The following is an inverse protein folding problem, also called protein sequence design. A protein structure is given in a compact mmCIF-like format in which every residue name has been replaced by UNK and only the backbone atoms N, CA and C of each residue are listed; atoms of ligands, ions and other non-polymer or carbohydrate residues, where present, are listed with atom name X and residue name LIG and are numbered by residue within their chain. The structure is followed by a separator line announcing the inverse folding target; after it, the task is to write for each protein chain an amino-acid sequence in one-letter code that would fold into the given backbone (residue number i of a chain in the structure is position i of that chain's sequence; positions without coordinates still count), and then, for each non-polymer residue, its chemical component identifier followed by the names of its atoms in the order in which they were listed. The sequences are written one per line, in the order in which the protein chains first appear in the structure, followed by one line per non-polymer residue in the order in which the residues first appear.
data_IF_697859282573
#
_entry.id   IF_697859282573
#
_cell.length_a   1.000
_cell.length_b   1.000
_cell.length_c   1.000
_cell.angle_alpha   90.00
_cell.angle_beta   90.00
_cell.angle_gamma   90.00
#
_symmetry.space_group_name_H-M   'P 1'
#
loop_
_entity.id
_entity.type
_entity.pdbx_description
1 polymer ?
#
# COMPACT_ATOMS: atom_id res chain seq x y z
N UNK A 1 24.66 -11.40 32.68
CA UNK A 1 23.49 -11.21 31.97
C UNK A 1 23.71 -10.86 30.47
N UNK A 2 22.78 -11.36 29.85
CA UNK A 2 23.33 -11.65 28.32
C UNK A 2 21.86 -10.73 27.52
N UNK A 3 22.52 -9.81 27.19
CA UNK A 3 22.24 -8.85 26.51
C UNK A 3 21.15 -9.62 25.12
N UNK A 4 19.89 -9.91 24.71
CA UNK A 4 19.94 -10.32 23.70
C UNK A 4 19.51 -9.10 22.41
N UNK A 5 20.25 -8.97 21.94
CA UNK A 5 19.88 -8.09 20.68
C UNK A 5 18.85 -8.52 19.81
N UNK A 6 17.94 -7.68 19.85
CA UNK A 6 16.35 -8.14 18.97
C UNK A 6 17.11 -7.10 17.90
N UNK A 7 17.50 -8.03 16.35
CA UNK A 7 17.31 -7.62 14.94
C UNK A 7 15.74 -7.95 14.97
N UNK A 8 15.77 -6.56 14.92
CA UNK A 8 14.32 -6.24 14.50
C UNK A 8 14.61 -6.40 12.68
N UNK A 9 13.76 -7.52 11.99
CA UNK A 9 13.52 -7.59 10.55
C UNK A 9 12.44 -6.43 10.24
N UNK A 10 13.13 -5.79 9.51
CA UNK A 10 12.49 -4.83 8.52
C UNK A 10 11.65 -5.36 7.17
N UNK A 11 10.59 -5.26 7.36
CA UNK A 11 9.88 -5.93 6.53
C UNK A 11 10.51 -4.91 5.07
N UNK A 12 10.79 -5.34 4.43
CA UNK A 12 10.90 -4.60 3.31
C UNK A 12 9.67 -4.84 2.51
N UNK A 13 9.12 -3.68 2.65
CA UNK A 13 7.94 -3.27 2.10
C UNK A 13 7.78 -3.15 1.04
N UNK A 14 7.75 -3.76 -0.35
CA UNK A 14 8.05 -3.52 -1.99
C UNK A 14 6.64 -2.56 -1.73
N UNK A 15 7.59 -1.39 -2.14
CA UNK A 15 7.68 -0.48 -2.66
C UNK A 15 7.75 0.54 -3.80
N UNK A 16 7.05 1.35 -4.48
CA UNK A 16 7.30 2.40 -5.17
C UNK A 16 7.30 3.63 -5.30
N UNK A 17 7.92 4.69 -5.85
CA UNK A 17 7.96 5.89 -5.77
C UNK A 17 7.46 6.74 -6.62
N UNK A 18 6.58 7.76 -6.10
CA UNK A 18 5.67 8.36 -6.90
C UNK A 18 6.10 10.03 -6.47
N UNK A 19 5.87 10.49 -7.95
CA UNK A 19 6.08 12.25 -7.71
C UNK A 19 5.14 12.68 -6.94
N UNK A 20 5.60 13.90 -6.23
CA UNK A 20 5.03 14.32 -5.31
C UNK A 20 5.24 15.74 -5.66
N UNK A 21 5.90 16.54 -6.02
CA UNK A 21 6.74 17.99 -6.29
C UNK A 21 7.65 17.88 -5.43
N UNK A 22 7.84 18.90 -4.74
CA UNK A 22 8.65 19.86 -3.43
C UNK A 22 7.98 19.32 -1.87
N UNK A 23 8.74 18.69 -1.53
CA UNK A 23 8.38 18.41 0.19
C UNK A 23 9.40 19.07 1.01
N UNK A 24 9.26 19.44 2.10
CA UNK A 24 10.45 20.51 2.58
C UNK A 24 10.30 19.81 3.83
N UNK A 25 9.73 18.87 4.37
CA UNK A 25 10.10 18.37 5.79
C UNK A 25 8.43 16.89 5.64
N UNK A 26 8.84 16.50 6.97
CA UNK A 26 7.65 15.02 7.41
C UNK A 26 6.54 15.37 7.61
N UNK A 27 5.62 16.75 8.20
CA UNK A 27 4.43 17.36 7.90
C UNK A 27 4.09 17.54 7.06
N UNK A 28 4.80 18.44 6.11
CA UNK A 28 4.65 18.01 4.94
C UNK A 28 4.27 16.61 3.44
N UNK A 29 5.20 15.96 3.84
CA UNK A 29 4.82 14.83 3.02
C UNK A 29 3.63 14.04 4.47
N UNK A 30 3.79 13.98 5.27
CA UNK A 30 2.05 13.50 6.34
C UNK A 30 0.95 14.24 5.33
N UNK A 31 1.35 15.71 4.57
CA UNK A 31 -0.43 16.08 4.09
C UNK A 31 -0.59 15.49 2.66
N UNK A 32 1.01 15.25 1.88
CA UNK A 32 0.60 14.94 0.38
C UNK A 32 1.06 13.92 0.04
N UNK A 33 1.71 12.88 0.86
CA UNK A 33 2.18 11.39 0.50
C UNK A 33 0.65 10.64 0.24
N UNK A 34 -0.01 10.70 1.75
CA UNK A 34 -1.42 9.66 1.22
C UNK A 34 -2.21 10.18 -0.11
N UNK A 35 -2.86 11.31 -0.38
CA UNK A 35 -3.10 11.69 -1.43
C UNK A 35 -2.43 11.61 -3.01
N UNK A 36 -1.08 11.34 -3.09
CA UNK A 36 -0.46 11.10 -4.00
C UNK A 36 -0.25 9.70 -4.10
N UNK A 37 -0.08 8.35 -3.32
CA UNK A 37 -0.21 7.04 -3.02
C UNK A 37 -2.08 6.95 -3.57
N UNK A 38 -2.77 7.15 -2.87
CA UNK A 38 -4.23 7.55 -2.70
C UNK A 38 -4.79 7.32 -4.31
N UNK A 39 -3.84 8.08 -5.67
CA UNK A 39 -4.22 8.20 -6.66
C UNK A 39 -4.03 6.77 -7.27
N UNK A 40 -3.36 6.37 -7.25
CA UNK A 40 -2.70 5.28 -7.78
C UNK A 40 -3.46 3.52 -6.89
N UNK A 41 -4.37 3.95 -6.15
CA UNK A 41 -4.79 3.27 -5.43
C UNK A 41 -4.00 2.62 -4.43
N UNK A 42 -2.98 2.95 -4.01
CA UNK A 42 -2.27 2.31 -2.64
C UNK A 42 -1.87 3.40 -1.58
N UNK A 43 -1.33 2.60 -0.76
CA UNK A 43 -0.99 3.24 0.71
C UNK A 43 0.40 4.11 0.60
N UNK A 44 0.51 5.21 1.20
CA UNK A 44 1.74 5.60 1.21
C UNK A 44 2.21 4.86 2.66
N UNK A 45 3.50 4.61 2.70
CA UNK A 45 4.29 3.37 3.23
C UNK A 45 4.62 4.74 4.69
N UNK A 46 5.05 5.81 4.34
CA UNK A 46 5.38 7.03 5.37
C UNK A 46 6.87 7.00 5.21
N UNK A 47 7.61 7.04 4.05
CA UNK A 47 8.45 7.14 3.30
C UNK A 47 8.84 8.30 2.71
N UNK A 48 9.53 8.77 2.41
CA UNK A 48 9.64 10.16 1.08
C UNK A 48 11.41 10.79 1.04
N UNK A 49 11.31 11.23 0.13
CA UNK A 49 12.80 11.24 -0.41
C UNK A 49 12.98 12.74 -1.70
N UNK A 50 13.93 13.90 -0.93
CA UNK A 50 14.23 14.97 -2.11
C UNK A 50 14.55 14.34 -3.12
N UNK A 51 14.50 14.42 -4.01
CA UNK A 51 15.19 13.82 -5.33
C UNK A 51 15.79 15.33 -6.32
N UNK A 52 15.60 16.32 -6.42
CA UNK A 52 16.04 17.08 -6.77
C UNK A 52 15.76 18.73 -5.54
N UNK A 53 16.27 19.58 -4.77
CA UNK A 53 16.58 20.11 -4.01
C UNK A 53 15.49 21.48 -4.29
N UNK A 54 14.43 21.61 -3.41
CA UNK A 54 13.57 22.66 -3.89
C UNK A 54 12.40 22.85 -4.89
N UNK A 55 12.58 21.62 -5.65
CA UNK A 55 11.51 21.45 -6.99
C UNK A 55 10.79 19.81 -6.76
N UNK A 56 11.74 18.81 -6.32
CA UNK A 56 11.24 17.25 -6.31
C UNK A 56 11.16 16.17 -4.99
N UNK A 57 10.19 16.07 -5.00
CA UNK A 57 10.47 14.94 -4.02
C UNK A 57 9.65 13.55 -4.62
N UNK A 58 9.88 12.34 -3.91
CA UNK A 58 8.70 11.32 -4.23
C UNK A 58 8.17 10.87 -2.81
N UNK A 59 7.28 10.17 -2.66
CA UNK A 59 5.98 9.65 -1.99
C UNK A 59 6.68 7.54 -2.28
N UNK A 60 7.24 6.90 -0.98
CA UNK A 60 7.30 5.66 -1.13
C UNK A 60 5.70 5.37 -0.94
N UNK A 61 5.26 4.76 -1.89
CA UNK A 61 4.06 3.88 -2.19
C UNK A 61 4.01 2.30 -1.56
N UNK A 62 3.08 1.59 -1.40
CA UNK A 62 3.02 0.15 -1.19
C UNK A 62 2.75 -0.31 -2.36
N UNK A 63 3.47 -1.44 -2.80
CA UNK A 63 2.81 -2.14 -3.97
C UNK A 63 1.70 -2.89 -4.00
N UNK A 64 0.94 -2.90 -3.08
CA UNK A 64 -0.46 -3.29 -3.02
C UNK A 64 -1.25 -2.32 -3.34
N UNK A 65 -2.29 -2.98 -3.88
CA UNK A 65 -3.63 -1.94 -4.61
C UNK A 65 -4.93 -2.55 -4.05
N UNK A 66 -5.57 -2.01 -3.61
CA UNK A 66 -6.63 -2.04 -2.88
C UNK A 66 -7.79 -2.44 -4.87
N UNK A 67 -8.12 -3.54 -4.50
CA UNK A 67 -9.49 -3.97 -5.96
C UNK A 67 -10.37 -4.18 -5.16
N UNK A 68 -11.44 -3.46 -5.55
CA UNK A 68 -12.97 -3.72 -5.51
C UNK A 68 -13.48 -5.43 -5.93
N UNK A 69 -13.86 -6.02 -5.25
CA UNK A 69 -13.99 -7.78 -5.35
C UNK A 69 -15.79 -7.76 -4.93
N UNK A 70 -16.36 -6.98 -4.60
CA UNK A 70 -18.10 -6.75 -4.45
C UNK A 70 -18.36 -7.08 -3.05
N UNK A 71 -19.37 -8.01 -2.27
CA UNK A 71 -18.96 -8.25 -0.85
C UNK A 71 -18.70 -9.57 -0.63
N UNK A 72 -17.43 -9.91 0.40
CA UNK A 72 -16.72 -10.97 1.22
C UNK A 72 -17.18 -10.64 2.43
N UNK A 73 -17.89 -12.24 2.77
CA UNK A 73 -18.70 -12.39 3.70
C UNK A 73 -17.74 -13.39 4.82
N UNK A 74 -16.53 -13.73 4.68
CA UNK A 74 -15.45 -14.23 5.37
C UNK A 74 -14.09 -14.44 4.64
N UNK A 75 -13.16 -15.01 5.55
CA UNK A 75 -11.99 -15.48 4.70
C UNK A 75 -11.74 -16.35 3.76
N UNK A 76 -12.53 -17.17 3.37
CA UNK A 76 -12.99 -18.35 3.10
C UNK A 76 -13.75 -18.43 1.48
N UNK A 77 -14.76 -16.82 1.87
CA UNK A 77 -15.17 -16.39 0.64
C UNK A 77 -14.27 -15.04 -0.33
N UNK A 78 -13.44 -14.61 0.47
CA UNK A 78 -11.84 -14.23 0.36
C UNK A 78 -11.21 -14.87 -0.54
N UNK A 79 -10.62 -15.98 0.09
CA UNK A 79 -10.05 -17.13 -0.82
C UNK A 79 -10.65 -17.62 -2.02
N UNK A 80 -11.73 -17.58 -2.08
CA UNK A 80 -12.35 -18.05 -3.94
C UNK A 80 -11.93 -16.98 -4.32
N UNK A 81 -11.82 -15.55 -3.78
CA UNK A 81 -12.47 -14.74 -4.94
C UNK A 81 -11.58 -13.54 -5.23
N UNK A 82 -10.38 -13.71 -4.13
CA UNK A 82 -9.32 -12.21 -4.54
C UNK A 82 -8.28 -13.00 -4.87
N UNK A 83 -7.90 -14.14 -5.34
CA UNK A 83 -6.84 -14.74 -6.38
C UNK A 83 -7.15 -13.94 -8.21
N UNK A 84 -8.25 -14.70 -8.26
CA UNK A 84 -9.23 -14.13 -9.81
C UNK A 84 -9.12 -12.51 -9.78
N UNK A 85 -9.90 -11.65 -8.57
CA UNK A 85 -9.30 -10.61 -8.58
C UNK A 85 -7.96 -9.32 -8.70
N UNK A 86 -6.97 -10.28 -8.37
CA UNK A 86 -5.50 -9.88 -8.46
C UNK A 86 -5.26 -10.01 -9.77
N UNK A 87 -5.12 -11.30 -10.53
CA UNK A 87 -4.79 -11.94 -11.45
C UNK A 87 -5.40 -11.22 -12.82
N UNK A 88 -6.61 -10.49 -12.84
CA UNK A 88 -7.23 -9.49 -13.30
C UNK A 88 -6.30 -8.61 -13.98
N UNK A 89 -5.48 -8.02 -12.66
CA UNK A 89 -4.66 -6.84 -12.94
C UNK A 89 -3.12 -6.89 -13.27
N UNK A 90 -2.82 -8.38 -13.46
CA UNK A 90 -2.10 -9.15 -13.66
C UNK A 90 -0.63 -9.03 -12.00
N UNK A 91 -1.73 -8.90 -10.55
CA UNK A 91 -0.96 -9.00 -9.31
C UNK A 91 -0.99 -10.46 -9.07
N UNK A 92 -1.20 -10.65 -7.14
CA UNK A 92 -1.44 -11.66 -6.50
C UNK A 92 -2.20 -10.63 -5.53
N UNK A 93 -3.11 -12.00 -4.68
CA UNK A 93 -3.54 -11.38 -3.30
C UNK A 93 -2.40 -12.04 -2.73
N UNK A 94 -2.61 -10.45 -1.73
CA UNK A 94 -1.07 -10.83 -0.73
C UNK A 94 -2.00 -11.64 0.37
N UNK A 95 -3.18 -12.31 0.55
CA UNK A 95 -3.66 -12.51 1.94
C UNK A 95 -4.55 -11.63 2.84
N UNK A 96 -4.44 -10.28 2.36
CA UNK A 96 -5.36 -9.35 2.84
C UNK A 96 -6.82 -8.71 2.57
N UNK A 97 -7.49 -8.77 2.91
CA UNK A 97 -8.98 -8.11 2.22
C UNK A 97 -9.55 -7.40 3.61
N UNK A 98 -10.80 -6.34 3.27
CA UNK A 98 -11.41 -5.83 4.13
C UNK A 98 -12.98 -5.47 3.59
N UNK A 99 -13.61 -4.93 3.87
CA UNK A 99 -15.03 -4.39 3.77
C UNK A 99 -14.85 -3.33 3.92
N UNK A 100 -15.06 -2.33 2.66
CA UNK A 100 -15.83 -0.96 2.45
C UNK A 100 -17.25 -0.86 2.59
N UNK A 101 -17.74 -1.01 2.13
CA UNK A 101 -19.52 -1.45 2.85
C UNK A 101 -20.06 -2.56 3.15
N UNK A 102 -20.68 -2.27 4.15
CA UNK A 102 -21.16 -3.45 4.80
C UNK A 102 -22.58 -3.89 3.76
N UNK A 103 -22.72 -5.80 3.86
CA UNK A 103 -23.19 -6.01 2.81
C UNK A 103 -23.28 -6.16 1.30
N UNK A 104 -22.08 -5.07 1.09
CA UNK A 104 -22.19 -4.38 -0.32
C UNK A 104 -20.87 -4.36 -0.88
N UNK A 105 -19.98 -4.28 -0.64
CA UNK A 105 -18.37 -4.10 -1.25
C UNK A 105 -17.43 -4.12 -0.35
N UNK A 106 -16.54 -4.72 -0.68
CA UNK A 106 -14.80 -5.36 0.28
C UNK A 106 -14.17 -5.33 -1.12
N UNK A 107 -12.54 -5.25 -0.30
CA UNK A 107 -11.93 -5.36 -1.58
C UNK A 107 -10.50 -6.33 -1.01
N UNK A 108 -10.12 -6.73 -2.05
CA UNK A 108 -8.83 -7.25 -2.08
C UNK A 108 -7.37 -6.18 -2.10
N UNK A 109 -6.48 -7.01 -1.49
CA UNK A 109 -5.17 -6.37 -0.90
C UNK A 109 -4.34 -7.34 -2.39
N UNK A 110 -4.12 -6.73 -3.48
CA UNK A 110 -3.33 -7.48 -4.34
C UNK A 110 -1.44 -7.05 -4.35
N UNK A 111 -0.74 -7.66 -4.48
CA UNK A 111 0.62 -7.27 -4.40
C UNK A 111 1.31 -7.41 -6.12
N UNK A 112 1.87 -6.48 -6.71
CA UNK A 112 2.45 -5.79 -7.77
C UNK A 112 3.86 -6.45 -7.85
N UNK A 113 5.20 -7.14 -8.50
CA UNK A 113 5.78 -7.71 -8.24
C UNK A 113 6.82 -7.53 -9.90
#
# INVERSE_FOLDING_TARGET
MCVTLAFSLAANAFAYDLEAGPIWNQGDAEAKCPAVCEKSGTKWNGNWVTTVPGEMSVCGCDQTLALEAGPIWNNDDAKGKCPAVCENKAGAWDGNWWTTVWGAMSVCSCKFS
#
